data_IF_937901053230
#
_entry.id   IF_937901053230
#
_cell.length_a   1.000
_cell.length_b   1.000
_cell.length_c   1.000
_cell.angle_alpha   90.00
_cell.angle_beta   90.00
_cell.angle_gamma   90.00
#
_symmetry.space_group_name_H-M   'P 1'
#
loop_
_entity.id
_entity.type
_entity.pdbx_description
1 polymer ?
#
# COMPACT_ATOMS: atom_id res chain seq x y z
N UNK A 1 -17.36 -12.64 18.40
CA UNK A 1 -16.33 -13.30 18.19
C UNK A 1 -15.08 -12.65 18.59
N UNK A 2 -14.02 -13.18 18.30
CA UNK A 2 -12.51 -13.10 19.27
C UNK A 2 -11.94 -11.47 18.80
N UNK A 3 -12.06 -12.12 17.06
CA UNK A 3 -11.72 -11.23 15.87
C UNK A 3 -12.67 -10.39 15.21
N UNK A 4 -12.30 -8.65 14.96
CA UNK A 4 -13.48 -8.23 14.64
C UNK A 4 -13.40 -6.93 13.17
N UNK A 5 -11.20 -7.12 13.29
CA UNK A 5 -10.89 -6.57 12.07
C UNK A 5 -9.77 -7.95 11.49
N UNK A 6 -9.62 -7.74 10.02
CA UNK A 6 -8.81 -8.22 8.99
C UNK A 6 -8.68 -6.94 8.01
N UNK A 7 -7.11 -7.30 7.77
CA UNK A 7 -6.10 -6.55 6.79
C UNK A 7 -5.91 -7.55 5.78
N UNK A 8 -5.75 -7.33 4.53
CA UNK A 8 -5.14 -8.15 3.49
C UNK A 8 -4.12 -6.62 2.92
N UNK A 9 -3.63 -7.31 2.77
CA UNK A 9 -2.38 -6.96 1.24
C UNK A 9 -3.34 -7.03 0.57
N UNK A 10 -2.84 -6.78 -0.79
CA UNK A 10 -3.56 -6.34 -2.35
C UNK A 10 -2.55 -7.42 -3.21
N UNK A 11 -1.21 -6.80 -3.39
CA UNK A 11 -0.32 -7.89 -4.57
C UNK A 11 0.10 -8.90 -3.73
N UNK A 12 0.24 -10.32 -4.77
CA UNK A 12 0.63 -11.26 -3.68
C UNK A 12 -0.10 -11.97 -2.79
N UNK A 13 -0.96 -11.20 -2.29
CA UNK A 13 -1.93 -11.68 -1.36
C UNK A 13 -3.04 -12.00 -1.35
N UNK A 14 -4.32 -11.14 -1.76
CA UNK A 14 -5.76 -11.14 -2.25
C UNK A 14 -5.69 -11.43 -3.87
N UNK A 15 -4.92 -10.78 -4.61
CA UNK A 15 -4.86 -11.11 -5.98
C UNK A 15 -3.81 -12.24 -6.18
N UNK A 16 -4.47 -13.05 -7.54
CA UNK A 16 -3.85 -13.91 -8.22
C UNK A 16 -2.66 -13.46 -9.16
N UNK A 17 -2.10 -14.14 -9.95
CA UNK A 17 -1.04 -14.06 -10.53
C UNK A 17 -1.30 -13.37 -11.87
N UNK A 18 -3.11 -13.99 -12.17
CA UNK A 18 -3.90 -12.84 -13.05
C UNK A 18 -4.23 -11.64 -12.97
N UNK A 19 -3.92 -10.79 -11.66
CA UNK A 19 -4.49 -9.39 -11.32
C UNK A 19 -5.75 -9.52 -10.63
N UNK A 20 -6.01 -10.78 -10.72
CA UNK A 20 -7.87 -10.62 -10.21
C UNK A 20 -8.12 -11.42 -8.67
N UNK A 21 -8.73 -11.37 -8.37
CA UNK A 21 -9.49 -11.96 -7.24
C UNK A 21 -10.52 -13.15 -7.21
N UNK A 22 -10.05 -14.01 -6.56
CA UNK A 22 -10.96 -15.58 -6.60
C UNK A 22 -12.68 -15.43 -6.18
N UNK A 23 -13.54 -15.87 -7.11
CA UNK A 23 -14.64 -16.12 -6.42
C UNK A 23 -14.76 -16.24 -4.86
N UNK A 24 -13.75 -17.45 -4.34
CA UNK A 24 -13.74 -18.20 -3.23
C UNK A 24 -13.37 -17.10 -2.49
N UNK A 25 -12.52 -16.26 -2.23
CA UNK A 25 -12.09 -15.07 -1.61
C UNK A 25 -13.34 -13.73 -1.79
N UNK A 26 -13.93 -13.72 -2.60
CA UNK A 26 -15.04 -12.89 -2.63
C UNK A 26 -15.81 -13.22 -1.62
N UNK A 27 -16.11 -14.72 -2.13
CA UNK A 27 -17.07 -15.01 -0.53
C UNK A 27 -16.89 -14.90 0.62
N UNK A 28 -15.97 -15.09 0.57
CA UNK A 28 -15.18 -15.42 1.84
C UNK A 28 -15.43 -14.15 2.86
N UNK A 29 -14.63 -12.41 1.74
CA UNK A 29 -14.90 -11.36 2.53
C UNK A 29 -15.89 -11.18 2.39
N UNK A 30 -16.91 -11.29 2.07
CA UNK A 30 -18.45 -11.20 2.16
C UNK A 30 -18.52 -12.00 3.29
N UNK A 31 -18.61 -13.11 3.41
CA UNK A 31 -18.79 -13.86 4.82
C UNK A 31 -18.71 -13.27 6.16
N UNK A 32 -17.23 -12.55 5.94
CA UNK A 32 -16.40 -11.67 7.19
C UNK A 32 -17.46 -10.52 7.56
N UNK A 33 -17.69 -9.98 6.35
CA UNK A 33 -18.45 -8.41 6.83
C UNK A 33 -19.89 -8.86 6.66
N UNK A 34 -20.69 -9.95 6.94
CA UNK A 34 -21.61 -10.38 7.32
C UNK A 34 -21.99 -10.93 9.13
N UNK A 35 -20.62 -11.28 9.13
CA UNK A 35 -20.63 -11.60 10.30
C UNK A 35 -19.84 -10.56 11.78
N UNK A 36 -20.28 -9.21 10.78
CA UNK A 36 -19.81 -7.88 11.60
C UNK A 36 -18.21 -7.80 11.72
N UNK A 37 -17.43 -8.37 10.75
CA UNK A 37 -15.77 -8.02 10.78
C UNK A 37 -15.62 -7.33 9.83
N UNK A 38 -14.72 -6.09 10.21
CA UNK A 38 -14.44 -5.31 9.53
C UNK A 38 -13.31 -5.65 8.47
N UNK A 39 -13.09 -5.43 7.21
CA UNK A 39 -12.06 -5.43 6.53
C UNK A 39 -11.41 -3.80 5.69
N UNK A 40 -9.98 -4.95 6.25
CA UNK A 40 -9.21 -3.66 5.25
C UNK A 40 -8.12 -3.82 4.20
N UNK A 41 -8.32 -3.40 3.37
CA UNK A 41 -7.56 -3.33 1.97
C UNK A 41 -6.03 -2.66 2.00
N UNK A 42 -5.11 -2.55 2.56
CA UNK A 42 -4.16 -2.14 2.52
C UNK A 42 -2.75 -2.44 1.46
N UNK A 43 -2.86 -1.63 0.81
CA UNK A 43 -2.07 -1.80 -0.21
C UNK A 43 -0.80 -0.83 -1.00
N UNK A 44 0.44 -0.57 -1.61
CA UNK A 44 1.12 0.22 -1.86
C UNK A 44 0.43 1.04 -2.87
N UNK A 45 -0.17 0.14 -3.65
CA UNK A 45 -1.34 0.85 -5.02
C UNK A 45 -1.76 2.15 -4.75
N UNK A 46 -1.75 3.01 -5.98
CA UNK A 46 -3.01 4.44 -5.46
C UNK A 46 -4.52 3.92 -5.26
N UNK A 47 -5.57 4.70 -4.80
CA UNK A 47 -6.36 4.57 -4.28
C UNK A 47 -7.15 3.90 -5.67
N UNK A 48 -7.23 4.79 -6.58
CA UNK A 48 -7.71 4.96 -8.38
C UNK A 48 -7.30 2.89 -8.46
N UNK A 49 -6.43 2.64 -8.29
CA UNK A 49 -6.06 1.22 -9.08
C UNK A 49 -6.42 0.12 -7.82
N UNK A 50 -6.29 -0.02 -6.49
CA UNK A 50 -7.01 -0.72 -5.80
C UNK A 50 -8.45 -0.42 -5.90
N UNK A 51 -9.17 0.41 -5.97
CA UNK A 51 -10.70 0.53 -6.41
C UNK A 51 -10.90 -0.31 -7.24
N UNK A 52 -9.97 -0.13 -8.48
CA UNK A 52 -10.73 -0.85 -9.82
C UNK A 52 -10.55 -2.50 -10.04
N UNK A 53 -9.30 -2.54 -9.09
CA UNK A 53 -9.11 -3.92 -8.93
C UNK A 53 -10.03 -4.94 -7.76
N UNK A 54 -10.30 -4.04 -6.71
CA UNK A 54 -11.15 -4.74 -5.42
C UNK A 54 -12.86 -4.69 -5.87
N UNK A 55 -13.41 -4.04 -7.29
CA UNK A 55 -14.78 -4.13 -7.95
C UNK A 55 -15.56 -6.00 -7.84
N UNK A 56 -14.96 -6.80 -7.94
CA UNK A 56 -15.67 -8.13 -7.72
C UNK A 56 -16.18 -7.60 -6.50
N UNK A 57 -15.38 -7.18 -5.53
CA UNK A 57 -16.20 -7.66 -3.67
C UNK A 57 -17.42 -7.46 -3.41
N UNK A 58 -17.72 -6.06 -4.49
CA UNK A 58 -19.19 -5.74 -4.43
C UNK A 58 -19.68 -4.71 -3.13
N UNK A 59 -18.94 -4.81 -1.70
CA UNK A 59 -19.29 -4.53 -0.88
C UNK A 59 -18.23 -2.88 -0.66
N UNK A 60 -18.59 -2.13 0.30
CA UNK A 60 -18.09 -0.94 0.88
C UNK A 60 -16.85 -1.41 1.73
N UNK A 61 -15.73 -1.25 1.04
CA UNK A 61 -14.75 -1.49 1.76
C UNK A 61 -14.22 -0.38 2.29
N UNK A 62 -13.01 -0.62 3.13
CA UNK A 62 -11.82 0.76 3.13
C UNK A 62 -10.36 0.22 3.01
N UNK A 63 -10.13 1.34 2.02
CA UNK A 63 -8.99 0.94 0.89
C UNK A 63 -7.74 2.05 1.91
N UNK A 64 -6.48 1.33 2.33
CA UNK A 64 -5.63 2.15 3.01
C UNK A 64 -4.39 2.00 2.17
N UNK A 65 -4.12 3.36 0.77
CA UNK A 65 -3.44 3.21 -0.32
C UNK A 65 -2.37 3.95 -0.02
N UNK A 66 -1.33 4.09 -1.06
CA UNK A 66 0.08 4.33 -1.07
C UNK A 66 0.83 3.90 0.36
N UNK A 67 0.74 2.56 0.75
CA UNK A 67 1.35 2.46 2.00
C UNK A 67 0.54 2.70 3.32
N UNK A 68 -0.62 2.90 3.64
CA UNK A 68 -0.97 3.23 4.26
C UNK A 68 -1.16 5.33 4.81
N UNK A 69 -0.58 5.53 3.62
CA UNK A 69 -0.45 7.00 3.60
C UNK A 69 -1.76 7.76 3.57
N UNK A 70 -3.14 7.25 3.12
CA UNK A 70 -4.57 7.64 2.90
C UNK A 70 -5.45 6.46 2.91
N UNK A 71 -6.49 6.45 4.21
CA UNK A 71 -7.60 5.94 3.95
C UNK A 71 -8.89 6.23 3.45
N UNK A 72 -9.54 5.46 2.66
CA UNK A 72 -10.58 5.79 2.00
C UNK A 72 -12.31 4.68 1.99
N UNK A 73 -13.21 5.09 2.19
CA UNK A 73 -14.16 4.30 1.82
C UNK A 73 -14.60 4.33 0.30
N UNK A 74 -14.67 3.30 -0.25
CA UNK A 74 -14.69 2.60 -1.74
C UNK A 74 -16.91 3.05 -2.19
N UNK A 75 -17.85 3.42 -1.14
CA UNK A 75 -18.77 3.62 -1.57
C UNK A 75 -19.00 5.13 -1.92
N UNK A 76 -17.93 5.68 -1.05
CA UNK A 76 -18.42 7.43 -1.64
C UNK A 76 -17.09 8.39 -1.60
N UNK A 77 -15.87 7.60 -2.27
CA UNK A 77 -14.64 8.05 -2.19
C UNK A 77 -14.20 8.92 -0.92
N UNK A 78 -15.10 9.05 0.19
CA UNK A 78 -14.77 9.62 1.29
C UNK A 78 -13.44 9.47 1.83
N UNK A 79 -12.19 10.41 2.12
CA UNK A 79 -11.56 10.08 2.86
C UNK A 79 -12.23 10.00 4.28
N UNK A 80 -11.29 9.15 5.18
CA UNK A 80 -11.12 8.62 6.09
C UNK A 80 -10.32 9.85 7.18
N UNK A 81 -8.69 9.29 6.62
CA UNK A 81 -7.73 10.16 7.18
C UNK A 81 -6.59 10.04 6.00
N UNK A 82 -5.18 10.99 6.50
CA UNK A 82 -4.47 11.11 5.83
C UNK A 82 -3.31 11.40 6.02
N UNK A 83 -2.03 11.18 5.69
CA UNK A 83 -0.75 11.51 6.38
C UNK A 83 0.07 11.85 5.12
N UNK A 84 0.14 13.72 4.76
CA UNK A 84 0.67 14.08 3.80
C UNK A 84 2.47 14.56 4.38
N UNK A 85 2.99 14.11 3.41
CA UNK A 85 4.39 14.58 3.01
C UNK A 85 4.60 15.67 3.00
N UNK A 86 5.46 16.75 4.37
CA UNK A 86 5.57 17.64 4.39
C UNK A 86 6.30 18.33 3.14
N UNK A 87 6.03 19.50 2.53
CA UNK A 87 6.52 20.05 0.87
C UNK A 87 7.80 20.11 1.15
N UNK A 88 8.40 20.85 2.11
CA UNK A 88 9.41 20.82 2.03
C UNK A 88 10.41 19.55 2.89
N UNK A 89 10.34 19.13 2.85
CA UNK A 89 10.52 17.28 2.45
C UNK A 89 10.65 16.78 1.77
N UNK A 90 9.73 16.80 0.94
CA UNK A 90 9.52 16.26 -0.81
C UNK A 90 10.56 16.77 -1.62
N UNK A 91 10.44 18.33 -1.14
CA UNK A 91 11.67 19.28 -2.18
C UNK A 91 12.94 18.67 -1.74
N UNK A 92 13.18 18.42 0.07
CA UNK A 92 14.38 18.02 0.61
C UNK A 92 14.99 17.13 -0.78
N UNK A 93 14.07 15.47 -0.96
CA UNK A 93 14.19 14.16 -1.47
C UNK A 93 14.12 15.18 -3.26
N UNK A 94 13.62 15.77 -3.92
CA UNK A 94 13.36 15.93 -5.34
C UNK A 94 15.00 17.03 -5.26
N UNK A 95 15.15 17.44 -4.57
CA UNK A 95 16.68 18.42 -4.84
C UNK A 95 17.90 17.32 -4.99
N UNK A 96 18.05 16.26 -4.12
CA UNK A 96 18.92 15.36 -4.11
C UNK A 96 18.83 14.37 -4.96
N UNK A 97 17.94 13.79 -5.62
CA UNK A 97 17.52 12.98 -6.37
C UNK A 97 17.75 13.61 -7.56
N UNK A 98 17.87 14.87 -8.07
CA UNK A 98 18.10 15.88 -9.29
C UNK A 98 19.88 15.67 -9.41
N UNK A 99 20.40 15.95 -8.42
CA UNK A 99 21.65 15.62 -8.26
C UNK A 99 22.69 14.22 -8.80
N UNK A 100 21.38 13.09 -8.58
CA UNK A 100 21.90 11.50 -9.24
C UNK A 100 21.36 11.67 -10.46
N UNK A 101 20.40 12.33 -11.06
CA UNK A 101 19.65 12.00 -12.54
C UNK A 101 18.35 11.26 -12.18
N UNK A 102 18.16 10.50 -10.64
CA UNK A 102 16.80 10.27 -10.98
C UNK A 102 15.45 11.46 -10.82
N UNK A 103 14.80 10.85 -11.55
CA UNK A 103 13.34 11.44 -12.24
C UNK A 103 12.34 11.11 -11.11
N UNK A 104 12.01 12.28 -10.11
CA UNK A 104 10.68 12.12 -9.28
C UNK A 104 9.79 11.62 -9.63
N UNK A 105 8.70 10.93 -9.10
CA UNK A 105 7.27 10.95 -9.61
C UNK A 105 6.50 11.42 -8.02
N UNK A 106 5.10 12.07 -7.99
CA UNK A 106 4.88 12.41 -6.80
C UNK A 106 4.00 11.93 -7.03
N UNK A 107 2.81 11.07 -5.77
CA UNK A 107 1.76 10.55 -5.63
C UNK A 107 1.22 11.88 -4.57
N UNK A 108 0.14 11.92 -5.01
CA UNK A 108 -1.12 13.22 -5.04
C UNK A 108 -2.46 12.79 -4.66
N UNK A 109 -2.67 13.08 -3.39
CA UNK A 109 -4.01 13.43 -3.05
C UNK A 109 -4.86 14.43 -4.15
N UNK A 110 -4.95 14.05 -5.03
CA UNK A 110 -6.32 14.86 -6.45
C UNK A 110 -6.93 13.90 -6.61
N UNK A 111 -7.34 12.78 -6.31
CA UNK A 111 -8.77 11.58 -6.81
C UNK A 111 -9.82 12.17 -7.32
N UNK A 112 -10.32 13.03 -6.85
CA UNK A 112 -11.96 13.94 -7.24
C UNK A 112 -11.40 14.84 -8.70
N UNK A 113 -9.88 15.39 -8.95
CA UNK A 113 -9.78 16.33 -9.80
C UNK A 113 -8.93 15.10 -11.09
N UNK A 114 -9.05 13.66 -11.22
CA UNK A 114 -8.86 12.92 -12.19
C UNK A 114 -7.28 12.74 -12.03
N UNK A 115 -6.53 12.99 -11.20
CA UNK A 115 -5.45 12.14 -11.08
C UNK A 115 -4.29 12.11 -9.80
N UNK A 116 -3.77 11.27 -9.71
CA UNK A 116 -2.67 10.51 -8.52
C UNK A 116 -1.61 11.14 -8.42
N UNK A 117 -0.79 10.97 -9.72
CA UNK A 117 0.43 11.43 -9.91
C UNK A 117 0.83 12.83 -10.56
N UNK A 118 1.65 13.31 -10.28
CA UNK A 118 2.70 14.45 -11.01
C UNK A 118 4.05 14.01 -11.33
N UNK A 119 4.25 14.40 -12.15
CA UNK A 119 5.61 14.32 -12.71
C UNK A 119 6.12 15.71 -13.41
N UNK A 120 7.74 15.63 -13.33
CA UNK A 120 8.09 16.93 -13.77
C UNK A 120 7.92 17.36 -15.62
N UNK A 121 7.78 18.17 -15.67
CA UNK A 121 8.02 18.79 -17.49
C UNK A 121 9.71 18.15 -17.52
N UNK A 122 10.42 18.59 -16.79
CA UNK A 122 11.74 18.24 -17.59
C UNK A 122 12.02 16.67 -17.79
N UNK A 123 11.26 15.93 -17.13
CA UNK A 123 11.66 14.29 -17.02
C UNK A 123 10.26 13.93 -18.10
N UNK A 124 9.31 14.51 -19.02
CA UNK A 124 8.21 13.88 -19.54
C UNK A 124 8.71 13.69 -20.41
N UNK A 125 10.08 12.97 -21.25
CA UNK A 125 10.17 12.37 -22.35
C UNK A 125 10.72 10.81 -21.57
N UNK A 126 11.00 10.90 -20.13
CA UNK A 126 11.82 9.70 -19.49
C UNK A 126 10.52 8.66 -19.86
N UNK A 127 9.82 7.84 -19.77
CA UNK A 127 9.35 6.63 -19.84
C UNK A 127 8.60 6.01 -18.53
N UNK A 128 9.83 6.63 -17.75
CA UNK A 128 9.34 6.43 -15.80
C UNK A 128 9.05 4.46 -15.84
N UNK A 129 10.06 3.97 -17.09
CA UNK A 129 10.22 2.56 -16.87
C UNK A 129 9.06 1.87 -17.03
N UNK A 130 7.79 2.52 -17.45
CA UNK A 130 6.28 2.35 -17.63
C UNK A 130 5.61 2.20 -16.10
N UNK A 131 6.09 2.26 -14.89
CA UNK A 131 5.32 3.13 -14.19
C UNK A 131 4.45 4.18 -13.68
N UNK A 132 4.85 5.27 -15.00
CA UNK A 132 3.50 6.07 -15.53
C UNK A 132 2.92 5.99 -16.61
N UNK A 133 1.28 5.64 -16.90
CA UNK A 133 1.10 4.89 -18.16
C UNK A 133 -0.05 6.36 -18.55
N UNK A 134 0.38 6.34 -19.59
CA UNK A 134 -0.15 7.05 -20.55
C UNK A 134 -2.22 6.39 -20.76
N UNK A 135 -2.45 5.00 -20.31
CA UNK A 135 -3.62 4.21 -20.32
C UNK A 135 -4.93 5.03 -20.00
N UNK A 136 -4.13 5.05 -18.24
CA UNK A 136 -5.52 5.69 -17.17
C UNK A 136 -5.33 6.97 -17.35
N UNK A 137 -4.36 8.17 -18.02
CA UNK A 137 -4.99 9.17 -18.23
C UNK A 137 -4.64 9.95 -16.88
N UNK A 138 -4.12 9.45 -15.61
CA UNK A 138 -4.29 9.66 -14.21
C UNK A 138 -2.89 10.46 -13.71
N UNK A 139 -2.27 11.17 -14.85
CA UNK A 139 -1.14 11.85 -13.86
C UNK A 139 -1.31 13.30 -14.70
N UNK A 140 -0.47 14.30 -14.28
CA UNK A 140 -0.16 15.98 -14.70
C UNK A 140 1.07 16.36 -14.60
N UNK A 141 1.21 16.31 -15.78
CA UNK A 141 3.21 17.13 -16.07
C UNK A 141 2.69 18.76 -15.39
N UNK A 142 3.96 18.76 -14.28
CA UNK A 142 4.05 20.22 -13.51
C UNK A 142 5.32 20.90 -13.25
N UNK A 143 5.43 21.97 -13.09
CA UNK A 143 7.08 22.39 -12.41
C UNK A 143 6.80 21.85 -10.95
N UNK A 144 7.94 21.40 -10.68
CA UNK A 144 8.12 21.00 -9.23
C UNK A 144 8.90 22.15 -8.36
N UNK A 145 7.75 23.19 -8.25
CA UNK A 145 7.64 23.94 -7.00
C UNK A 145 6.93 24.53 -6.31
N UNK A 146 6.95 25.63 -5.15
CA UNK A 146 6.34 25.50 -3.65
C UNK A 146 4.95 25.37 -4.05
N UNK A 147 4.31 26.23 -5.40
CA UNK A 147 3.45 26.48 -5.37
C UNK A 147 2.25 25.22 -5.77
N UNK A 148 2.85 24.75 -7.11
CA UNK A 148 2.69 23.35 -7.38
C UNK A 148 2.17 21.80 -6.02
N UNK A 149 3.18 21.94 -5.72
CA UNK A 149 3.22 20.30 -4.54
C UNK A 149 2.20 20.91 -3.30
N UNK A 150 1.59 19.90 -3.72
CA UNK A 150 0.38 19.67 -2.37
C UNK A 150 -0.50 18.36 -2.34
N UNK A 151 -0.83 18.02 -0.93
CA UNK A 151 -1.60 16.76 -0.62
C UNK A 151 -0.34 15.61 -0.95
N UNK A 152 0.69 15.44 -0.70
CA UNK A 152 1.80 14.62 -1.08
C UNK A 152 1.60 13.33 -0.24
N UNK A 153 1.60 12.69 -1.14
CA UNK A 153 1.10 11.09 -0.48
C UNK A 153 2.75 10.29 -0.26
N UNK A 154 3.55 10.36 -1.58
CA UNK A 154 4.80 9.87 -1.58
C UNK A 154 6.02 10.78 -2.52
N UNK A 155 7.19 10.35 -2.39
CA UNK A 155 7.83 10.77 -3.45
C UNK A 155 8.53 9.09 -4.07
N UNK A 156 8.28 8.95 -5.77
CA UNK A 156 8.89 8.04 -6.14
C UNK A 156 9.77 7.99 -7.09
N UNK A 157 10.76 6.76 -7.36
CA UNK A 157 11.94 6.56 -7.69
C UNK A 157 11.47 5.25 -8.52
N UNK A 158 11.95 5.13 -9.65
CA UNK A 158 12.27 4.05 -10.54
C UNK A 158 13.34 3.57 -10.79
N UNK A 159 14.00 2.84 -11.16
CA UNK A 159 15.51 2.47 -11.53
C UNK A 159 15.88 1.15 -11.01
N UNK A 160 17.33 1.00 -11.23
CA UNK A 160 17.89 -0.36 -9.83
C UNK A 160 17.82 0.15 -8.97
N UNK A 161 17.31 -1.86 -8.26
CA UNK A 161 17.38 -1.88 -7.38
C UNK A 161 18.31 -1.43 -6.58
N UNK A 162 19.79 -1.36 -6.48
CA UNK A 162 20.60 -1.34 -5.36
C UNK A 162 21.39 0.39 -5.46
N UNK A 163 20.95 0.91 -6.81
CA UNK A 163 21.10 2.14 -6.78
C UNK A 163 20.02 2.92 -6.26
N UNK A 164 18.98 2.47 -6.13
CA UNK A 164 18.14 2.60 -5.09
C UNK A 164 18.15 2.96 -3.85
N UNK A 165 18.35 1.52 -3.54
CA UNK A 165 18.98 1.53 -2.01
C UNK A 165 19.87 2.13 -1.12
N UNK A 166 20.90 2.38 -2.12
CA UNK A 166 22.26 3.22 -1.95
C UNK A 166 21.39 4.52 -1.75
N UNK A 167 20.61 5.41 -2.69
CA UNK A 167 19.94 6.33 -2.52
C UNK A 167 19.20 6.78 -1.36
N UNK A 168 18.36 5.66 -0.93
CA UNK A 168 17.57 5.77 0.10
C UNK A 168 18.51 5.72 1.31
N UNK A 169 19.70 4.79 1.58
CA UNK A 169 20.45 4.90 2.91
C UNK A 169 21.00 6.24 3.23
N UNK A 170 21.23 7.36 1.74
CA UNK A 170 21.58 8.36 1.75
C UNK A 170 20.92 9.26 2.55
N UNK A 171 19.94 9.35 1.85
CA UNK A 171 18.61 10.15 2.34
C UNK A 171 18.29 9.98 3.48
N UNK A 172 18.14 8.92 3.88
CA UNK A 172 17.87 8.20 5.67
C UNK A 172 19.02 9.01 6.46
N UNK A 173 20.58 8.67 6.44
CA UNK A 173 21.68 9.13 6.83
C UNK A 173 21.22 10.74 6.88
N UNK A 174 20.95 11.48 6.01
CA UNK A 174 21.28 12.73 6.00
C UNK A 174 19.91 13.51 6.30
N UNK A 175 18.96 13.07 6.69
CA UNK A 175 17.58 13.43 7.38
C UNK A 175 17.41 12.18 8.03
N UNK A 176 17.79 11.90 9.29
CA UNK A 176 17.47 11.30 10.24
C UNK A 176 15.89 11.38 10.58
N UNK A 177 15.13 10.37 10.93
CA UNK A 177 13.62 10.45 11.49
C UNK A 177 13.02 11.41 10.42
N UNK A 178 13.40 11.79 9.14
CA UNK A 178 12.53 12.73 8.44
C UNK A 178 11.39 11.68 7.85
N UNK A 179 11.44 10.63 6.89
CA UNK A 179 10.47 9.34 6.18
C UNK A 179 10.33 8.30 6.75
N UNK A 180 9.26 7.65 6.26
CA UNK A 180 9.16 6.04 5.96
C UNK A 180 9.60 6.09 4.28
N UNK A 181 10.44 4.84 4.57
CA UNK A 181 10.83 4.86 3.10
C UNK A 181 10.97 3.32 2.70
N UNK A 182 10.34 2.71 1.97
CA UNK A 182 10.65 1.35 0.94
C UNK A 182 11.48 1.57 -0.36
N UNK A 183 12.39 0.44 -0.44
CA UNK A 183 12.85 -0.03 -1.45
C UNK A 183 12.41 -1.26 -1.89
N UNK A 184 11.15 -1.65 -2.97
CA UNK A 184 11.22 -3.09 -3.85
C UNK A 184 11.52 -3.18 -4.68
N UNK A 185 11.52 -4.52 -5.30
CA UNK A 185 11.40 -5.04 -6.69
C UNK A 185 10.43 -5.04 -7.39
N UNK A 186 10.30 -4.41 -9.16
CA UNK A 186 9.26 -4.77 -9.72
C UNK A 186 9.67 -5.51 -10.81
N UNK A 187 8.86 -6.30 -11.27
CA UNK A 187 9.48 -6.70 -12.45
C UNK A 187 9.07 -5.66 -13.45
N UNK A 188 8.04 -4.71 -13.48
CA UNK A 188 7.78 -3.64 -14.66
C UNK A 188 9.27 -2.74 -14.70
N UNK A 189 9.30 -2.53 -13.32
CA UNK A 189 10.48 -0.76 -13.53
C UNK A 189 11.98 -1.51 -12.42
N UNK A 190 12.19 -2.53 -12.51
CA UNK A 190 13.53 -3.26 -11.66
C UNK A 190 13.20 -2.77 -10.48
N UNK A 191 13.05 -1.85 -9.96
CA UNK A 191 13.27 -1.11 -8.62
C UNK A 191 12.00 -0.08 -8.85
N UNK A 192 11.10 -0.37 -7.09
CA UNK A 192 11.03 0.88 -7.19
C UNK A 192 11.06 1.41 -5.49
N UNK A 193 11.63 2.61 -5.37
CA UNK A 193 11.72 3.29 -4.56
C UNK A 193 10.67 4.41 -3.73
N UNK A 194 10.17 4.74 -2.72
CA UNK A 194 9.11 4.99 -2.15
C UNK A 194 10.01 6.29 -0.92
N UNK A 195 9.34 7.44 -0.40
CA UNK A 195 9.27 7.93 0.47
C UNK A 195 8.15 8.70 0.38
N UNK A 196 7.63 8.62 2.08
CA UNK A 196 6.63 8.66 2.85
C UNK A 196 6.61 9.70 4.07
N UNK A 197 5.34 10.51 4.93
CA UNK A 197 5.81 10.59 6.25
C UNK A 197 5.56 9.79 7.00
N UNK A 198 6.74 9.88 8.11
CA UNK A 198 6.95 9.34 8.89
C UNK A 198 5.89 8.11 9.26
N UNK A 199 4.70 8.79 9.65
CA UNK A 199 3.01 7.74 9.47
C UNK A 199 2.43 7.15 8.31
N UNK A 200 3.56 7.17 6.98
CA UNK A 200 2.37 6.49 5.96
C UNK A 200 3.73 5.09 6.14
N UNK A 201 2.90 4.50 6.78
CA UNK A 201 3.09 2.61 6.62
C UNK A 201 1.84 1.94 6.82
N UNK A 202 1.43 0.70 6.64
CA UNK A 202 0.63 0.25 7.12
C UNK A 202 -0.61 -0.16 7.79
N UNK A 203 0.44 -0.27 8.71
CA UNK A 203 0.39 -0.21 10.38
C UNK A 203 0.14 0.59 10.85
N UNK A 204 0.58 2.07 10.81
CA UNK A 204 0.01 3.61 11.37
C UNK A 204 -1.43 3.69 10.93
N UNK A 205 -1.43 3.13 9.56
CA UNK A 205 -3.11 3.43 9.17
C UNK A 205 -4.29 2.36 9.51
N UNK A 206 -3.79 1.16 9.99
CA UNK A 206 -4.38 -0.11 10.50
C UNK A 206 -4.39 0.47 11.86
N UNK A 207 -4.09 0.84 12.52
CA UNK A 207 -4.04 0.88 13.99
C UNK A 207 -4.63 2.85 14.30
N UNK A 208 -4.94 3.46 13.80
CA UNK A 208 -5.71 4.57 13.66
C UNK A 208 -6.87 3.89 13.37
N UNK A 209 -7.32 3.71 12.40
CA UNK A 209 -8.67 3.12 12.52
C UNK A 209 -8.84 1.98 13.66
N UNK A 210 -8.45 1.11 14.12
CA UNK A 210 -8.66 0.40 14.93
C UNK A 210 -9.01 1.07 16.00
N UNK A 211 -8.53 2.11 16.32
CA UNK A 211 -8.54 2.92 18.18
C UNK A 211 -9.67 3.66 17.17
N UNK A 212 -9.99 4.06 16.62
CA UNK A 212 -11.47 4.97 15.78
C UNK A 212 -12.68 4.32 15.85
N UNK A 213 -12.35 2.63 16.44
CA UNK A 213 -13.22 1.63 16.01
C UNK A 213 -13.56 0.96 17.79
N UNK A 214 -12.88 1.24 18.56
CA UNK A 214 -12.06 1.17 19.77
C UNK A 214 -11.94 -0.63 19.79
N UNK A 215 -10.98 -0.83 18.66
CA UNK A 215 -11.08 -2.51 18.07
C UNK A 215 -9.50 -2.37 18.88
N UNK A 216 -9.05 -4.10 19.62
CA UNK A 216 -7.98 -3.65 20.20
C UNK A 216 -7.07 -4.46 19.23
N UNK A 217 -5.79 -4.46 19.54
CA UNK A 217 -4.20 -4.93 18.47
C UNK A 217 -5.11 -6.45 18.53
N UNK A 218 -5.15 -7.26 19.80
CA UNK A 218 -5.10 -8.22 19.64
C UNK A 218 -6.87 -9.05 19.36
N UNK A 219 -7.53 -8.30 18.78
CA UNK A 219 -8.56 -8.53 17.74
C UNK A 219 -8.51 -8.15 16.09
N UNK A 220 -6.90 -7.75 16.00
CA UNK A 220 -6.80 -7.61 14.76
C UNK A 220 -5.77 -8.89 14.26
N UNK A 221 -6.14 -9.51 12.65
CA UNK A 221 -5.58 -10.51 11.67
C UNK A 221 -5.45 -9.92 10.54
N UNK A 222 -3.51 -9.67 10.32
CA UNK A 222 -3.35 -9.29 9.30
C UNK A 222 -2.50 -10.14 8.22
N UNK A 223 -2.99 -9.93 6.98
CA UNK A 223 -1.94 -11.27 5.76
C UNK A 223 -1.51 -10.35 5.19
N UNK A 224 0.04 -10.89 4.43
CA UNK A 224 0.72 -9.73 3.68
C UNK A 224 2.09 -10.71 2.69
N UNK A 225 2.72 -9.95 2.18
CA UNK A 225 3.71 -10.93 1.53
C UNK A 225 4.39 -10.35 1.31
N UNK A 226 5.00 -8.74 1.51
CA UNK A 226 6.10 -8.38 1.52
C UNK A 226 6.43 -7.27 2.31
N UNK A 227 7.92 -6.92 2.23
CA UNK A 227 9.00 -6.26 3.17
C UNK A 227 8.30 -4.88 3.74
N UNK A 228 7.16 -4.13 2.75
CA UNK A 228 6.10 -3.33 3.20
C UNK A 228 5.12 -3.70 4.27
N UNK A 229 4.28 -4.76 4.73
CA UNK A 229 3.87 -5.31 5.50
C UNK A 229 4.29 -6.00 6.80
N UNK A 230 5.78 -6.00 7.09
CA UNK A 230 6.60 -6.28 7.97
C UNK A 230 5.86 -6.09 9.41
N UNK A 231 6.06 -4.57 9.22
CA UNK A 231 5.22 -3.70 10.32
C UNK A 231 3.81 -4.40 11.15
N UNK A 232 3.10 -4.56 10.02
CA UNK A 232 1.74 -4.53 9.99
C UNK A 232 1.32 -5.99 10.42
N UNK A 233 2.34 -7.05 10.04
CA UNK A 233 2.42 -8.50 10.83
C UNK A 233 2.55 -8.67 11.91
N UNK A 234 3.62 -7.89 12.28
CA UNK A 234 4.47 -7.56 14.18
C UNK A 234 3.75 -7.38 14.76
N UNK A 235 2.67 -6.42 14.54
CA UNK A 235 1.88 -5.42 15.40
C UNK A 235 0.75 -5.92 15.61
N UNK A 236 0.56 -6.59 14.63
CA UNK A 236 -1.69 -7.40 14.60
C UNK A 236 -0.96 -8.34 15.69
N UNK A 237 -2.03 -8.87 16.13
CA UNK A 237 -2.53 -9.59 17.24
C UNK A 237 -2.53 -11.45 16.54
N UNK A 238 -2.94 -11.51 15.14
CA UNK A 238 -1.99 -12.35 14.79
C UNK A 238 -1.70 -12.16 12.95
N UNK A 239 -0.37 -12.00 12.90
CA UNK A 239 0.15 -12.02 11.43
C UNK A 239 0.17 -12.65 10.45
N UNK A 240 -0.32 -13.06 9.31
CA UNK A 240 -0.38 -14.25 8.36
C UNK A 240 1.02 -13.48 7.20
N UNK A 241 2.22 -14.14 7.19
CA UNK A 241 2.50 -14.25 5.89
C UNK A 241 2.31 -15.08 4.59
N UNK A 242 1.95 -14.86 3.69
CA UNK A 242 1.53 -15.96 2.39
C UNK A 242 2.81 -16.79 1.96
N UNK A 243 2.32 -18.20 1.70
CA UNK A 243 3.58 -19.14 1.08
C UNK A 243 4.57 -18.43 0.11
N UNK A 244 4.36 -17.17 -0.87
CA UNK A 244 5.08 -16.92 -1.98
C UNK A 244 5.56 -15.66 -1.05
N UNK A 245 5.36 -15.15 -0.04
CA UNK A 245 5.89 -14.29 0.51
C UNK A 245 7.29 -14.06 0.72
N UNK A 246 7.93 -13.11 0.74
CA UNK A 246 9.54 -12.64 1.47
C UNK A 246 9.81 -13.33 2.09
N UNK A 247 11.31 -13.92 2.56
CA UNK A 247 11.76 -14.87 3.50
C UNK A 247 11.91 -13.69 4.49
N UNK A 248 11.92 -12.46 4.52
CA UNK A 248 11.81 -11.57 5.68
C UNK A 248 10.51 -11.31 6.29
N UNK A 249 9.62 -11.47 5.83
CA UNK A 249 7.81 -11.62 6.19
C UNK A 249 7.58 -12.58 7.00
N UNK A 250 8.29 -13.75 6.32
CA UNK A 250 7.49 -15.46 7.18
C UNK A 250 8.68 -15.57 8.57
N UNK A 251 9.86 -14.42 8.84
CA UNK A 251 10.41 -14.43 9.31
C UNK A 251 9.91 -13.90 11.05
N UNK A 252 9.03 -13.05 10.62
CA UNK A 252 8.36 -11.90 11.87
C UNK A 252 6.83 -12.76 11.89
N UNK A 253 6.55 -13.70 10.51
CA UNK A 253 4.63 -13.51 11.03
C UNK A 253 4.41 -14.93 11.90
N UNK A 254 3.32 -14.85 12.49
CA UNK A 254 3.01 -15.76 13.40
C UNK A 254 2.75 -16.80 12.93
N UNK A 255 2.42 -16.93 11.57
CA UNK A 255 1.79 -18.00 10.72
C UNK A 255 2.01 -18.02 9.73
N UNK A 256 2.64 -18.90 8.56
CA UNK A 256 2.94 -18.76 7.30
C UNK A 256 2.35 -19.87 6.96
N UNK A 257 1.35 -19.48 5.40
CA UNK A 257 0.35 -19.65 4.97
C UNK A 257 0.84 -20.94 3.85
N UNK A 258 -0.05 -21.73 4.28
CA UNK A 258 0.02 -23.67 3.24
C UNK A 258 -0.04 -23.37 1.68
N UNK A 259 -0.90 -22.30 1.64
CA UNK A 259 -0.85 -22.39 0.12
C UNK A 259 -0.62 -20.63 -0.41
N UNK A 260 -0.24 -20.33 -1.71
CA UNK A 260 0.15 -19.04 -2.11
C UNK A 260 -1.06 -18.20 -2.89
N UNK A 261 -0.99 -17.11 -3.26
CA UNK A 261 -2.05 -16.63 -3.35
C UNK A 261 -2.90 -16.94 -4.15
N UNK A 262 -2.80 -17.72 -5.70
CA UNK A 262 -3.15 -18.40 -6.44
C UNK A 262 -4.23 -19.40 -6.20
N UNK A 263 -3.90 -20.11 -5.22
CA UNK A 263 -4.41 -20.81 -4.53
C UNK A 263 -5.25 -20.49 -2.73
N UNK A 264 -5.78 -19.53 -3.13
CA UNK A 264 -6.52 -18.55 -1.93
C UNK A 264 -6.19 -18.75 -0.65
N UNK A 265 -4.52 -18.65 -0.65
CA UNK A 265 -3.80 -19.18 0.79
C UNK A 265 -3.98 -18.38 2.31
N UNK A 266 -4.60 -16.81 1.58
CA UNK A 266 -4.76 -15.67 2.69
C UNK A 266 -6.16 -16.70 3.79
N UNK A 267 -7.46 -17.06 2.49
CA UNK A 267 -9.00 -17.50 2.72
C UNK A 267 -8.55 -18.84 3.31
N UNK A 268 -7.99 -19.59 3.17
CA UNK A 268 -7.44 -21.12 3.70
C UNK A 268 -7.06 -21.02 4.71
N UNK A 269 -5.78 -20.04 5.64
CA UNK A 269 -5.55 -19.83 6.84
C UNK A 269 -6.64 -19.17 7.49
N UNK A 270 -7.17 -18.15 7.17
CA UNK A 270 -7.98 -17.64 7.79
C UNK A 270 -9.38 -18.86 8.40
N UNK A 271 -9.70 -19.42 6.80
CA UNK A 271 -10.86 -20.61 7.91
C UNK A 271 -10.34 -21.47 8.96
N UNK A 272 -8.90 -22.18 8.97
CA UNK A 272 -8.54 -22.26 10.62
C UNK A 272 -8.71 -21.79 11.25
N UNK A 273 -8.48 -20.08 11.69
CA UNK A 273 -8.41 -19.51 12.77
C UNK A 273 -10.06 -18.98 13.20
N UNK A 274 -10.84 -18.57 11.76
CA UNK A 274 -12.20 -17.95 12.13
C UNK A 274 -13.23 -19.31 12.04
N UNK A 275 -13.85 -19.54 13.29
CA UNK A 275 -14.66 -20.46 13.09
C UNK A 275 -16.21 -19.61 12.80
N UNK A 276 -16.48 -19.40 11.46
CA UNK A 276 -17.33 -18.06 10.88
C UNK A 276 -19.05 -19.95 10.91
N UNK A 277 -19.75 -19.20 11.12
CA UNK A 277 -21.11 -19.92 11.19
C UNK A 277 -21.29 -20.62 9.54
N UNK A 278 -21.44 -21.53 9.21
CA UNK A 278 -22.20 -22.09 8.01
C UNK A 278 -23.28 -21.61 7.61
N UNK A 279 -24.03 -20.64 7.29
CA UNK A 279 -25.36 -20.52 6.63
C UNK A 279 -25.97 -21.51 6.04
#
# INVERSE_FOLDING_TARGET
>A
MRYKLIVFDLDGTLLRGDGKISSQTVEYINKLKNNNIDVIIATGRSYYHAKKLIKPLKQDMIVLSNNGSIARYTSDDKVIFANYLEKNKALNIIKEAKSKDFAPIIHVDKFNKGYDIIIEEEYHSLNYNGYVSNKDGRYKTVRFDKDNLSKILAVCFTGDFFELETFRNEINKKYPESYNSFTSKNLRVKGLLEFLDLKGCKWEGVERYAKSKEIKIEEIISVGDDNNDIELLKKSGIGIAMKNGTNEIKLVADIVAGNDNNDDGAVHELKKILSLEND
#
